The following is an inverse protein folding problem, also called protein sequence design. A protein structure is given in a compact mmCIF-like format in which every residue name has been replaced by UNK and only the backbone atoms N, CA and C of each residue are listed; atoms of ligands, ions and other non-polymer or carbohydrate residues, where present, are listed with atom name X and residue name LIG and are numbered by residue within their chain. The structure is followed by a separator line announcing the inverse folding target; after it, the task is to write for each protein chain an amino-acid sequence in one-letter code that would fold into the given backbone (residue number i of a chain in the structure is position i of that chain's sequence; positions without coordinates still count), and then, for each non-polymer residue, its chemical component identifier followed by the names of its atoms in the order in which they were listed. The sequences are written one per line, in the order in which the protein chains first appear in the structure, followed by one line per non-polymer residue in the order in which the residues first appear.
data_IF_005977616757
#
_entry.id   IF_005977616757
#
_cell.length_a   1.000
_cell.length_b   1.000
_cell.length_c   1.000
_cell.angle_alpha   90.00
_cell.angle_beta   90.00
_cell.angle_gamma   90.00
#
_symmetry.space_group_name_H-M   'P 1'
#
loop_
_entity.id
_entity.type
_entity.pdbx_description
1 polymer ?
#
# COMPACT_ATOMS: atom_id res chain seq x y z
N UNK A 1 20.20 1.51 -12.66
CA UNK A 1 19.95 2.68 -12.11
C UNK A 1 18.44 3.23 -11.12
N UNK A 2 18.37 3.56 -9.91
CA UNK A 2 17.36 3.86 -9.36
C UNK A 2 16.92 5.07 -10.31
N UNK A 3 15.27 4.73 -10.42
CA UNK A 3 14.35 5.16 -10.93
C UNK A 3 13.31 6.34 -9.98
N UNK A 4 13.76 7.71 -9.57
CA UNK A 4 13.52 8.14 -8.54
C UNK A 4 11.56 8.27 -9.13
N UNK A 5 11.11 8.24 -9.82
CA UNK A 5 10.00 8.38 -10.37
C UNK A 5 9.15 7.40 -10.23
N UNK A 6 9.81 6.17 -9.91
CA UNK A 6 8.93 4.69 -9.83
C UNK A 6 9.12 4.16 -8.40
N UNK A 7 10.01 4.99 -7.69
CA UNK A 7 10.09 5.19 -6.26
C UNK A 7 9.21 5.89 -5.21
N UNK A 8 8.58 6.80 -6.63
CA UNK A 8 7.88 8.34 -5.80
C UNK A 8 6.35 7.86 -6.53
N UNK A 9 5.72 6.69 -7.28
CA UNK A 9 5.04 6.19 -7.65
C UNK A 9 4.50 5.26 -6.49
N UNK A 10 5.57 4.34 -6.41
CA UNK A 10 5.30 3.36 -5.93
C UNK A 10 4.72 3.83 -4.25
N UNK A 11 5.99 4.55 -4.04
CA UNK A 11 5.39 5.35 -2.36
C UNK A 11 4.34 5.90 -1.90
N UNK A 12 3.58 6.24 -2.95
CA UNK A 12 2.49 7.36 -2.96
C UNK A 12 1.02 5.77 -3.37
N UNK A 13 1.18 4.79 -3.91
CA UNK A 13 0.54 3.90 -3.93
C UNK A 13 0.37 3.45 -2.89
N UNK A 14 1.68 2.81 -1.95
CA UNK A 14 1.57 2.10 -0.71
C UNK A 14 1.30 2.96 0.33
N UNK A 15 1.54 4.40 0.28
CA UNK A 15 0.71 4.95 1.35
C UNK A 15 -0.58 5.64 1.20
N UNK A 16 -1.33 6.03 -0.13
CA UNK A 16 -2.42 5.65 -0.17
C UNK A 16 -3.17 4.75 0.16
N UNK A 17 -2.52 3.35 -0.07
CA UNK A 17 -3.59 1.75 0.47
C UNK A 17 -3.70 1.69 2.16
N UNK A 18 -2.19 2.04 2.37
CA UNK A 18 -2.27 1.97 3.83
C UNK A 18 -3.21 2.94 4.62
N UNK A 19 -3.52 4.11 4.07
CA UNK A 19 -4.36 4.79 5.20
C UNK A 19 -5.60 4.19 4.57
N UNK A 20 -5.79 3.93 3.62
CA UNK A 20 -7.48 3.61 3.01
C UNK A 20 -7.71 2.07 4.00
N UNK A 21 -6.33 1.47 4.28
CA UNK A 21 -7.11 0.22 4.63
C UNK A 21 -7.28 0.63 6.36
N UNK A 22 -5.95 1.82 7.01
CA UNK A 22 -6.16 2.08 8.60
C UNK A 22 -7.73 2.71 8.53
N UNK A 23 -8.02 3.58 8.12
CA UNK A 23 -9.32 3.97 7.53
C UNK A 23 -10.52 3.52 7.94
N UNK A 24 -10.36 1.91 7.48
CA UNK A 24 -12.00 0.85 6.93
C UNK A 24 -11.60 0.24 7.68
N UNK A 25 -10.55 0.51 8.29
CA UNK A 25 -10.57 -1.26 9.72
C UNK A 25 -10.30 -0.18 11.05
N UNK A 26 -11.42 0.90 11.23
CA UNK A 26 -11.37 1.63 12.45
C UNK A 26 -12.70 1.95 12.11
N UNK A 27 -13.76 1.78 11.32
CA UNK A 27 -14.88 1.38 11.90
C UNK A 27 -15.77 0.07 12.36
N UNK A 28 -16.67 0.72 13.29
CA UNK A 28 -16.98 -0.28 14.59
C UNK A 28 -18.08 -0.89 14.24
N UNK A 29 -18.60 -1.02 12.89
CA UNK A 29 -19.13 -1.97 12.25
C UNK A 29 -19.02 -1.88 11.03
N UNK A 30 -18.11 -2.44 9.73
CA UNK A 30 -18.08 -2.33 8.77
C UNK A 30 -18.82 -3.18 7.82
N UNK A 31 -19.26 -2.78 6.96
CA UNK A 31 -19.37 -4.17 5.83
C UNK A 31 -18.87 -4.76 5.37
N UNK A 32 -19.24 -6.17 4.64
CA UNK A 32 -18.46 -6.49 3.93
C UNK A 32 -17.40 -6.57 2.68
N UNK A 33 -18.35 -5.71 2.26
CA UNK A 33 -17.57 -4.88 1.08
C UNK A 33 -15.90 -3.94 1.82
N UNK A 34 -16.58 -3.20 2.68
CA UNK A 34 -15.61 -2.25 3.13
C UNK A 34 -14.31 -3.08 3.94
N UNK A 35 -14.67 -4.20 4.78
CA UNK A 35 -13.48 -5.69 4.78
C UNK A 35 -13.00 -5.71 4.00
N UNK A 36 -13.50 -6.07 2.86
CA UNK A 36 -12.86 -6.41 1.68
C UNK A 36 -11.39 -5.08 1.10
N UNK A 37 -12.13 -4.05 0.89
CA UNK A 37 -11.64 -3.42 0.37
C UNK A 37 -10.36 -3.22 1.47
N UNK A 38 -10.86 -3.01 2.80
CA UNK A 38 -9.26 -2.74 4.12
C UNK A 38 -8.35 -3.93 3.69
N UNK A 39 -8.76 -5.12 3.90
CA UNK A 39 -8.06 -6.39 3.35
C UNK A 39 -7.42 -6.32 1.93
N UNK A 40 -7.88 -5.96 0.96
CA UNK A 40 -6.89 -5.55 -0.14
C UNK A 40 -6.03 -4.61 -0.20
N UNK A 41 -6.63 -3.13 0.29
CA UNK A 41 -5.80 -2.28 0.73
C UNK A 41 -4.23 -2.29 1.52
N UNK A 42 -4.41 -3.34 2.47
CA UNK A 42 -3.48 -3.41 3.25
C UNK A 42 -2.62 -4.50 2.77
N UNK A 43 -2.95 -5.27 1.73
CA UNK A 43 -2.13 -6.38 0.75
C UNK A 43 -1.23 -5.49 -0.26
N UNK A 44 -2.39 -3.97 -0.80
CA UNK A 44 -1.22 -3.69 -1.45
C UNK A 44 0.34 -2.36 -1.15
N UNK A 45 -0.51 -2.33 0.22
CA UNK A 45 0.84 -1.59 1.00
C UNK A 45 1.94 -2.34 1.79
N UNK A 46 1.31 -3.82 1.68
CA UNK A 46 2.36 -4.69 2.24
C UNK A 46 3.62 -4.88 1.00
N UNK A 47 2.85 -5.26 -0.50
CA UNK A 47 3.37 -5.55 -1.90
C UNK A 47 4.18 -4.22 -1.93
N UNK A 48 3.81 -2.72 -1.79
CA UNK A 48 4.40 -1.61 -2.09
C UNK A 48 5.32 -1.38 -1.22
N UNK A 49 5.39 -1.51 -0.25
CA UNK A 49 6.46 -1.58 0.81
C UNK A 49 7.75 -2.35 0.81
N UNK A 50 7.42 -3.55 -0.02
CA UNK A 50 8.45 -4.64 -0.41
C UNK A 50 9.43 -4.15 -1.66
N UNK A 51 8.60 -3.54 -2.29
CA UNK A 51 9.28 -3.18 -3.65
C UNK A 51 9.70 -1.78 -3.63
N UNK A 52 9.49 -0.52 -2.44
CA UNK A 52 9.76 0.42 -2.15
C UNK A 52 11.44 -0.05 -2.04
N UNK A 53 11.75 -1.16 -0.82
CA UNK A 53 12.64 -1.55 -0.52
C UNK A 53 13.82 -2.49 -1.09
N UNK A 54 13.14 -3.55 -2.30
CA UNK A 54 13.74 -3.83 -3.85
C UNK A 54 14.30 -2.61 -4.33
N UNK A 55 13.16 -1.38 -4.73
CA UNK A 55 14.08 -0.21 -5.58
C UNK A 55 14.74 0.70 -5.10
N UNK A 56 14.68 0.52 -3.53
CA UNK A 56 15.77 1.16 -3.06
C UNK A 56 17.09 0.40 -2.98
N UNK A 57 17.12 -0.77 -2.66
CA UNK A 57 18.35 -1.60 -3.03
C UNK A 57 18.70 -1.95 -4.48
N UNK A 58 18.05 -1.33 -5.40
CA UNK A 58 18.52 -1.80 -6.51
C UNK A 58 18.39 -3.37 -7.14
N UNK A 59 17.73 -4.05 -6.95
CA UNK A 59 16.94 -5.55 -6.90
C UNK A 59 15.85 -5.67 -8.16
N UNK A 60 15.30 -4.32 -8.36
CA UNK A 60 13.83 -4.06 -9.20
C UNK A 60 14.36 -3.78 -10.58
#
# INVERSE_FOLDING_TARGET
MKNPLLILLTTVITTSAGITSLSLASLENPTDLQRQISNTSNAIALAGTTAIFGLLKGEA
#
